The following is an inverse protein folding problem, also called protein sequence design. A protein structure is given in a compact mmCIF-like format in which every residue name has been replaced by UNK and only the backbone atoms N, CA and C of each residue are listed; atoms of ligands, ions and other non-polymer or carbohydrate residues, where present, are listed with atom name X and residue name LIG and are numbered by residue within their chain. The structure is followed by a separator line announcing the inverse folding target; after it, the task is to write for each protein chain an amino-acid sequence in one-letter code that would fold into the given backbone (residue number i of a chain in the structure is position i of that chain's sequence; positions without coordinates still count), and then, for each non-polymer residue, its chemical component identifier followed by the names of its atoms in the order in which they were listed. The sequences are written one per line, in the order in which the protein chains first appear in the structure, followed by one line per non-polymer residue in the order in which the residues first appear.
data_IF_537280677991
#
_entry.id   IF_537280677991
#
_cell.length_a   1.000
_cell.length_b   1.000
_cell.length_c   1.000
_cell.angle_alpha   90.00
_cell.angle_beta   90.00
_cell.angle_gamma   90.00
#
_symmetry.space_group_name_H-M   'P 1'
#
loop_
_entity.id
_entity.type
_entity.pdbx_description
1 polymer ?
#
# COMPACT_ATOMS: atom_id res chain seq x y z
N UNK A 1 0.78 26.30 -13.34
CA UNK A 1 0.43 25.09 -13.98
C UNK A 1 1.05 23.76 -13.29
N UNK A 2 -0.07 23.36 -12.99
CA UNK A 2 0.35 22.10 -12.05
C UNK A 2 0.72 21.03 -12.98
N UNK A 3 1.98 20.29 -13.54
CA UNK A 3 2.14 19.21 -14.05
C UNK A 3 1.62 18.37 -13.44
N UNK A 4 0.03 17.39 -13.29
CA UNK A 4 -0.10 15.70 -13.41
C UNK A 4 0.66 15.34 -13.95
N UNK A 5 1.71 14.75 -13.19
CA UNK A 5 2.21 13.45 -14.06
C UNK A 5 1.65 12.82 -14.53
N UNK A 6 1.51 13.01 -15.73
CA UNK A 6 0.95 11.52 -16.48
C UNK A 6 1.80 10.36 -16.28
N UNK A 7 1.15 9.51 -16.18
CA UNK A 7 1.42 8.20 -16.40
C UNK A 7 2.09 8.10 -17.91
N UNK A 8 3.16 7.63 -17.90
CA UNK A 8 3.72 7.21 -19.57
C UNK A 8 2.57 5.97 -20.34
N UNK A 9 2.22 6.60 -21.45
CA UNK A 9 1.35 5.86 -22.35
C UNK A 9 1.63 3.68 -22.46
N UNK A 10 0.49 3.17 -22.21
CA UNK A 10 1.00 2.20 -22.79
C UNK A 10 1.67 2.11 -23.93
N UNK A 11 2.11 0.87 -23.78
CA UNK A 11 3.57 0.27 -25.38
C UNK A 11 2.34 0.59 -26.07
N UNK A 12 2.98 0.89 -27.60
CA UNK A 12 1.69 0.86 -29.10
C UNK A 12 1.81 -0.73 -29.61
N UNK A 13 0.56 -1.02 -29.55
CA UNK A 13 0.19 -2.08 -30.42
C UNK A 13 0.67 -2.55 -31.36
N UNK A 14 1.24 -3.76 -31.50
CA UNK A 14 1.88 -4.63 -32.45
C UNK A 14 2.12 -3.98 -33.89
N UNK A 15 1.03 -4.01 -33.93
CA UNK A 15 0.59 -3.42 -35.14
C UNK A 15 1.18 -2.19 -36.05
N UNK A 16 1.18 -1.42 -35.30
CA UNK A 16 1.62 0.32 -35.23
C UNK A 16 3.33 0.51 -34.23
N UNK A 17 4.27 -0.81 -34.12
CA UNK A 17 5.00 -0.40 -33.67
C UNK A 17 6.38 -0.31 -34.37
N UNK A 18 6.72 1.06 -34.72
CA UNK A 18 8.22 1.63 -35.25
C UNK A 18 9.15 1.63 -34.86
N UNK A 19 9.74 0.56 -33.98
CA UNK A 19 10.97 1.23 -33.57
C UNK A 19 11.79 0.70 -34.70
N UNK A 20 12.88 1.54 -34.87
CA UNK A 20 14.01 1.55 -36.31
C UNK A 20 14.62 0.19 -35.90
N UNK A 21 15.06 -0.21 -34.36
CA UNK A 21 15.69 -1.32 -34.23
C UNK A 21 15.50 -2.32 -32.91
N UNK A 22 16.09 -3.06 -32.43
CA UNK A 22 16.04 -3.89 -30.89
C UNK A 22 16.73 -2.81 -29.84
N UNK A 23 17.84 -1.98 -30.51
CA UNK A 23 18.42 -1.04 -29.37
C UNK A 23 17.41 0.19 -29.13
N UNK A 24 16.82 0.57 -30.12
CA UNK A 24 15.88 1.65 -29.99
C UNK A 24 14.75 1.33 -28.72
N UNK A 25 14.08 0.09 -28.85
CA UNK A 25 13.09 -0.68 -28.26
C UNK A 25 13.88 -0.54 -26.92
N UNK A 26 14.46 -1.12 -26.71
CA UNK A 26 15.75 -1.12 -25.03
C UNK A 26 15.27 0.09 -24.42
N UNK A 27 16.02 0.95 -24.94
CA UNK A 27 16.52 1.86 -25.16
C UNK A 27 15.29 2.69 -24.19
N UNK A 28 14.50 2.62 -25.11
CA UNK A 28 12.68 3.43 -24.45
C UNK A 28 12.28 2.44 -23.54
N UNK A 29 12.34 1.67 -23.70
CA UNK A 29 11.40 0.28 -22.45
C UNK A 29 12.62 0.60 -21.12
N UNK A 30 14.25 0.87 -21.08
CA UNK A 30 14.31 1.07 -20.02
C UNK A 30 14.33 2.75 -19.44
N UNK A 31 14.30 3.71 -20.40
CA UNK A 31 13.55 4.92 -19.43
C UNK A 31 12.18 4.79 -18.94
N UNK A 32 11.05 4.62 -19.84
CA UNK A 32 9.82 4.00 -19.11
C UNK A 32 9.59 3.28 -18.06
N UNK A 33 10.40 2.28 -17.61
CA UNK A 33 10.23 1.19 -16.74
C UNK A 33 11.14 1.87 -15.47
N UNK A 34 12.05 2.49 -16.16
CA UNK A 34 13.35 3.20 -14.83
C UNK A 34 12.30 4.80 -14.25
N UNK A 35 11.32 5.36 -15.08
CA UNK A 35 10.65 6.00 -14.29
C UNK A 35 9.38 5.70 -13.76
N UNK A 36 8.72 4.31 -14.48
CA UNK A 36 7.58 4.20 -13.91
C UNK A 36 7.94 3.16 -11.92
N UNK A 37 9.58 2.72 -12.06
CA UNK A 37 9.75 2.08 -10.99
C UNK A 37 9.72 3.15 -9.99
N UNK A 38 10.32 4.43 -10.22
CA UNK A 38 10.79 5.56 -9.42
C UNK A 38 9.41 5.75 -9.29
N UNK A 39 8.07 6.00 -10.07
CA UNK A 39 6.84 6.35 -9.60
C UNK A 39 6.64 5.27 -8.62
N UNK A 40 6.70 4.24 -8.45
CA UNK A 40 5.83 2.96 -7.77
C UNK A 40 6.75 3.16 -6.65
N UNK A 41 7.80 2.62 -6.44
CA UNK A 41 9.11 2.46 -5.06
C UNK A 41 9.89 3.83 -4.42
N UNK A 42 9.46 4.84 -5.46
CA UNK A 42 10.13 6.33 -4.44
C UNK A 42 10.04 6.51 -3.58
N UNK A 43 10.93 7.33 -2.71
CA UNK A 43 10.88 7.28 -0.85
C UNK A 43 9.53 8.47 -1.09
N UNK A 44 9.06 9.61 -1.99
CA UNK A 44 7.98 10.07 -1.52
C UNK A 44 6.91 9.34 -1.20
N UNK A 45 6.60 8.28 -2.37
CA UNK A 45 5.50 7.10 -2.36
C UNK A 45 5.61 6.81 -0.82
N UNK A 46 6.70 6.09 -0.10
CA UNK A 46 6.91 5.82 1.46
C UNK A 46 6.05 7.01 2.27
N UNK A 47 6.89 8.00 2.28
CA UNK A 47 6.26 9.28 2.76
C UNK A 47 4.83 9.46 2.66
N UNK A 48 4.13 9.43 1.71
CA UNK A 48 2.58 9.84 0.89
C UNK A 48 2.00 8.55 1.80
N UNK A 49 2.36 7.54 1.96
CA UNK A 49 1.58 6.31 2.59
C UNK A 49 1.80 6.38 4.50
N UNK A 50 2.86 7.04 4.50
CA UNK A 50 3.18 7.29 6.21
C UNK A 50 1.96 8.68 6.37
N UNK A 51 1.99 9.46 5.80
CA UNK A 51 0.99 10.77 5.98
C UNK A 51 -0.39 10.29 5.78
N UNK A 52 -0.86 9.49 4.49
CA UNK A 52 -2.23 9.24 5.33
C UNK A 52 -2.34 7.89 6.19
N UNK A 53 -1.31 7.36 6.98
CA UNK A 53 -1.08 6.79 8.20
C UNK A 53 -1.59 7.67 9.30
N UNK A 54 -0.78 8.57 9.46
CA UNK A 54 -0.72 9.38 10.07
C UNK A 54 -1.94 10.31 10.53
N UNK A 55 -2.81 10.34 9.09
CA UNK A 55 -4.06 11.34 9.13
C UNK A 55 -5.16 10.18 9.59
N UNK A 56 -5.12 9.12 9.14
CA UNK A 56 -6.01 7.86 9.66
C UNK A 56 -5.18 7.87 11.61
N UNK A 57 -4.08 8.10 11.83
CA UNK A 57 -3.90 7.88 13.29
C UNK A 57 -4.56 9.11 13.79
N UNK A 58 -4.35 10.24 13.18
CA UNK A 58 -4.71 11.71 14.04
C UNK A 58 -6.38 11.26 14.21
N UNK A 59 -7.02 11.02 13.00
CA UNK A 59 -8.71 11.00 13.05
C UNK A 59 -9.20 10.50 13.96
N UNK A 60 -8.36 8.73 13.93
CA UNK A 60 -9.18 7.64 15.24
C UNK A 60 -8.79 8.24 16.22
N UNK A 61 -7.74 8.72 17.06
CA UNK A 61 -7.04 9.55 18.40
C UNK A 61 -8.41 10.35 18.71
N UNK A 62 -8.49 11.28 17.52
CA UNK A 62 -9.67 12.59 17.93
C UNK A 62 -11.37 11.69 18.08
N UNK A 63 -11.25 10.57 17.31
CA UNK A 63 -12.39 9.66 17.50
C UNK A 63 -12.38 8.91 18.70
N UNK A 64 -11.96 8.03 19.19
CA UNK A 64 -11.32 7.49 20.50
C UNK A 64 -11.37 8.54 21.60
N UNK A 65 -10.77 9.88 21.87
CA UNK A 65 -11.17 10.70 22.82
C UNK A 65 -12.77 10.99 23.04
N UNK A 66 -13.35 10.79 21.71
CA UNK A 66 -14.82 11.45 22.04
C UNK A 66 -15.32 10.38 22.32
N UNK A 67 -15.16 8.98 22.24
CA UNK A 67 -15.68 8.17 22.79
C UNK A 67 -15.48 8.24 24.72
N UNK A 68 -13.89 8.36 25.15
CA UNK A 68 -13.80 8.40 26.29
C UNK A 68 -14.52 9.34 26.90
N UNK A 69 -14.55 10.48 26.30
CA UNK A 69 -14.87 11.86 26.77
C UNK A 69 -17.02 11.57 26.52
N UNK A 70 -17.58 10.66 26.06
CA UNK A 70 -18.99 10.13 26.49
C UNK A 70 -19.15 9.19 27.49
N UNK A 71 -18.14 8.50 27.41
CA UNK A 71 -18.30 7.28 28.92
C UNK A 71 -17.76 8.34 30.43
N UNK A 72 -17.10 8.80 30.34
CA UNK A 72 -16.51 9.97 31.44
C UNK A 72 -17.59 11.17 31.85
N UNK A 73 -18.49 11.37 30.80
CA UNK A 73 -19.20 12.83 30.93
C UNK A 73 -20.47 12.53 31.16
N UNK A 74 -21.17 13.18 32.35
CA UNK A 74 -22.37 13.22 32.82
C UNK A 74 -23.56 14.16 32.34
N UNK A 75 -22.57 15.35 31.88
CA UNK A 75 -22.96 17.04 31.79
C UNK A 75 -22.73 17.46 30.05
N UNK A 76 -23.17 18.63 29.73
CA UNK A 76 -24.21 18.70 28.25
C UNK A 76 -22.84 19.07 27.70
N UNK A 77 -21.66 19.85 28.63
CA UNK A 77 -20.59 20.43 27.93
C UNK A 77 -19.70 19.17 27.53
N UNK A 78 -19.34 18.28 28.61
CA UNK A 78 -18.68 17.05 27.95
C UNK A 78 -19.05 16.32 26.77
N UNK A 79 -20.27 16.25 26.66
CA UNK A 79 -21.60 15.60 25.38
C UNK A 79 -21.11 16.68 24.28
N UNK A 80 -20.82 17.39 24.15
CA UNK A 80 -20.86 18.64 23.02
C UNK A 80 -19.37 18.41 22.78
N UNK A 81 -18.11 18.45 23.84
CA UNK A 81 -16.93 17.86 23.22
C UNK A 81 -16.45 17.04 22.67
N UNK A 82 -17.17 15.84 22.76
CA UNK A 82 -17.47 14.67 22.42
C UNK A 82 -17.74 14.46 21.16
N UNK A 83 -18.97 15.22 20.97
CA UNK A 83 -19.30 15.50 19.37
C UNK A 83 -18.43 16.21 18.39
N UNK A 84 -17.96 17.15 19.05
CA UNK A 84 -17.23 18.17 18.34
C UNK A 84 -15.37 17.02 17.92
N UNK A 85 -15.36 16.62 18.77
CA UNK A 85 -13.99 15.74 18.56
C UNK A 85 -14.47 14.21 17.63
N UNK A 86 -15.37 13.82 17.47
CA UNK A 86 -15.80 13.23 16.67
C UNK A 86 -15.99 13.45 15.19
N UNK A 87 -16.66 14.38 15.24
CA UNK A 87 -16.79 15.07 14.15
C UNK A 87 -15.37 15.62 13.41
N UNK A 88 -14.59 16.08 14.12
CA UNK A 88 -13.04 16.23 13.62
C UNK A 88 -12.31 14.90 12.92
N UNK A 89 -12.50 14.15 13.75
CA UNK A 89 -11.90 12.89 14.05
C UNK A 89 -12.71 11.95 12.30
N UNK A 90 -13.71 11.96 11.97
CA UNK A 90 -14.31 11.64 11.17
C UNK A 90 -13.84 12.47 9.63
N UNK A 91 -13.79 14.15 10.28
CA UNK A 91 -12.91 15.19 9.22
C UNK A 91 -11.92 14.30 8.75
N UNK A 92 -11.04 14.03 9.33
CA UNK A 92 -9.74 13.86 8.93
C UNK A 92 -9.93 11.75 8.42
N UNK A 93 -10.28 11.00 8.97
CA UNK A 93 -10.52 9.76 8.56
C UNK A 93 -10.75 9.55 7.52
N UNK A 94 -11.98 10.45 7.19
CA UNK A 94 -12.55 10.04 5.71
C UNK A 94 -11.77 10.46 4.31
N UNK A 95 -10.76 11.55 4.39
CA UNK A 95 -10.11 12.09 3.77
C UNK A 95 -8.98 10.94 3.77
N UNK A 96 -8.40 10.64 4.95
CA UNK A 96 -7.59 9.29 4.81
C UNK A 96 -7.29 8.24 3.71
N UNK A 97 -9.03 7.64 4.16
CA UNK A 97 -9.16 6.19 3.64
C UNK A 97 -9.96 6.86 1.99
N UNK A 98 -10.32 7.56 1.41
CA UNK A 98 -10.52 8.19 0.06
C UNK A 98 -8.82 8.09 -0.42
N UNK A 99 -7.84 9.13 -0.07
CA UNK A 99 -6.50 8.96 -0.45
C UNK A 99 -5.42 7.60 -0.49
N UNK A 100 -5.82 6.99 0.25
CA UNK A 100 -5.76 5.62 0.46
C UNK A 100 -6.25 4.63 -0.84
N UNK A 101 -7.43 5.13 -1.01
CA UNK A 101 -8.23 4.38 -2.23
C UNK A 101 -7.60 4.72 -3.35
N UNK A 102 -7.61 6.06 -3.57
CA UNK A 102 -7.26 6.89 -4.62
C UNK A 102 -5.64 6.09 -5.66
N UNK A 103 -5.02 6.13 -4.22
CA UNK A 103 -3.56 5.83 -3.83
C UNK A 103 -3.14 4.62 -4.48
N UNK A 104 -4.19 3.12 -4.33
CA UNK A 104 -4.31 1.55 -4.72
C UNK A 104 -4.67 1.91 -6.19
N UNK A 105 -5.82 2.54 -6.49
CA UNK A 105 -6.24 2.68 -7.67
C UNK A 105 -5.06 2.83 -8.65
N UNK A 106 -4.35 3.85 -8.39
CA UNK A 106 -3.16 4.48 -9.05
C UNK A 106 -2.17 3.63 -8.72
N UNK A 107 -1.66 2.61 -8.16
CA UNK A 107 -0.40 1.32 -7.81
C UNK A 107 -0.89 0.42 -8.85
N UNK A 108 -2.49 0.28 -8.79
CA UNK A 108 -2.64 -1.12 -9.87
C UNK A 108 -2.53 -0.34 -11.30
N UNK A 109 -2.66 0.88 -11.48
CA UNK A 109 -2.49 1.24 -13.10
C UNK A 109 -0.81 1.00 -12.97
N UNK A 110 -0.20 1.81 -12.36
CA UNK A 110 1.47 1.83 -12.67
C UNK A 110 1.59 0.41 -12.91
N UNK A 111 1.46 -0.96 -12.29
CA UNK A 111 1.46 -2.02 -12.09
C UNK A 111 1.21 -3.00 -13.36
N UNK A 112 0.11 -2.50 -14.07
CA UNK A 112 -0.83 -2.40 -15.52
C UNK A 112 0.31 -2.62 -16.52
N UNK A 113 1.16 -0.82 -16.40
CA UNK A 113 1.92 -1.00 -17.36
C UNK A 113 3.14 -1.21 -17.45
N UNK A 114 3.43 -1.43 -15.91
CA UNK A 114 5.53 -1.74 -15.67
C UNK A 114 4.97 -3.48 -16.06
N UNK A 115 4.00 -4.46 -16.16
CA UNK A 115 3.90 -5.77 -16.90
C UNK A 115 3.61 -5.57 -18.15
N UNK A 116 3.12 -4.64 -18.96
CA UNK A 116 3.00 -4.12 -20.17
C UNK A 116 4.83 -4.00 -20.77
N UNK A 117 4.75 -3.29 -20.38
CA UNK A 117 6.48 -2.31 -20.57
C UNK A 117 7.29 -3.55 -20.38
N UNK A 118 7.43 -4.43 -19.55
CA UNK A 118 8.10 -5.58 -19.33
C UNK A 118 8.48 -6.47 -19.83
N UNK A 119 7.04 -6.96 -20.48
CA UNK A 119 6.94 -8.22 -21.48
C UNK A 119 7.20 -7.55 -22.58
N UNK A 120 7.99 -6.59 -23.51
CA UNK A 120 7.82 -6.18 -24.78
C UNK A 120 9.50 -6.87 -25.26
N UNK A 121 10.67 -6.91 -24.25
CA UNK A 121 11.56 -7.60 -24.97
C UNK A 121 12.33 -8.16 -23.40
N UNK A 122 13.73 -8.35 -23.26
CA UNK A 122 14.45 -8.60 -22.37
C UNK A 122 16.05 -8.04 -22.52
N UNK A 123 15.72 -7.68 -21.93
CA UNK A 123 17.73 -7.05 -21.11
C UNK A 123 18.07 -7.27 -19.66
N UNK A 124 18.54 -8.04 -19.11
CA UNK A 124 19.23 -8.52 -17.97
C UNK A 124 20.65 -7.88 -17.85
N UNK A 125 21.22 -6.87 -18.51
CA UNK A 125 22.11 -6.27 -18.06
C UNK A 125 21.50 -4.87 -17.79
N UNK A 126 20.53 -4.54 -18.85
CA UNK A 126 20.03 -3.25 -18.51
C UNK A 126 19.33 -3.16 -17.31
N UNK A 127 18.21 -3.97 -17.36
CA UNK A 127 17.26 -4.38 -16.25
C UNK A 127 18.20 -4.45 -14.66
N UNK A 128 19.46 -4.50 -14.76
CA UNK A 128 19.73 -4.58 -13.15
C UNK A 128 19.86 -3.23 -12.32
N UNK A 129 19.78 -2.07 -12.83
CA UNK A 129 19.51 -0.96 -12.31
C UNK A 129 18.11 -0.95 -11.68
N UNK A 130 16.85 -1.78 -12.37
CA UNK A 130 15.27 -1.47 -12.06
C UNK A 130 15.24 -2.29 -11.03
N UNK A 131 15.62 -2.82 -10.12
CA UNK A 131 15.98 -4.19 -9.48
C UNK A 131 15.23 -3.79 -8.42
N UNK A 132 16.12 -2.63 -7.47
CA UNK A 132 16.19 -1.28 -6.86
C UNK A 132 15.98 -2.12 -5.44
N UNK A 133 17.21 -2.96 -5.20
CA UNK A 133 16.60 -3.62 -3.61
C UNK A 133 16.65 -3.26 -2.52
N UNK A 134 17.51 -2.33 -2.54
CA UNK A 134 17.59 -1.21 -1.21
C UNK A 134 16.43 -1.00 -0.86
N UNK A 135 15.82 -0.15 -1.90
CA UNK A 135 14.34 0.48 -1.90
C UNK A 135 13.00 -0.49 -1.46
N UNK A 136 12.88 -1.72 -1.91
CA UNK A 136 12.15 -2.58 -1.34
C UNK A 136 12.65 -3.45 -0.50
N UNK A 137 13.42 -3.88 0.38
CA UNK A 137 13.72 -4.20 1.48
C UNK A 137 14.01 -3.23 2.85
N UNK A 138 13.88 -1.40 2.35
CA UNK A 138 13.74 -0.44 3.27
C UNK A 138 11.95 -0.38 3.76
N UNK A 139 11.20 -0.56 2.35
CA UNK A 139 9.73 -0.21 2.26
C UNK A 139 9.29 -1.78 3.01
N UNK A 140 9.98 -3.35 2.71
CA UNK A 140 9.46 -4.41 3.24
C UNK A 140 9.52 -4.06 5.06
N UNK A 141 10.95 -3.69 5.53
CA UNK A 141 11.18 -3.68 7.28
C UNK A 141 10.14 -2.57 7.82
N UNK A 142 10.33 -1.44 7.11
CA UNK A 142 9.43 -0.35 7.64
C UNK A 142 7.51 -0.36 7.73
N UNK A 143 7.50 -1.40 6.91
CA UNK A 143 6.06 -1.79 6.71
C UNK A 143 5.72 -3.10 7.54
N UNK A 144 6.77 -4.19 7.84
CA UNK A 144 6.57 -4.95 8.35
C UNK A 144 6.68 -4.51 10.22
N UNK A 145 7.49 -3.70 10.15
CA UNK A 145 7.25 -3.18 11.65
C UNK A 145 6.46 -2.72 11.74
N UNK A 146 5.66 -1.91 11.19
CA UNK A 146 4.48 -1.46 11.81
C UNK A 146 2.90 -2.09 11.61
N UNK A 147 3.26 -3.40 10.63
CA UNK A 147 2.31 -4.46 10.35
C UNK A 147 1.89 -5.09 11.48
N UNK A 148 3.35 -5.54 12.31
CA UNK A 148 3.48 -6.84 13.12
C UNK A 148 3.08 -5.83 14.04
N UNK A 149 3.64 -4.42 14.37
CA UNK A 149 3.08 -3.83 15.80
C UNK A 149 1.87 -3.50 15.78
N UNK A 150 1.11 -2.96 14.66
CA UNK A 150 -0.22 -2.79 14.63
C UNK A 150 -1.30 -4.11 14.72
N UNK A 151 -0.77 -5.25 14.73
CA UNK A 151 -1.75 -6.26 14.68
C UNK A 151 -1.10 -6.75 16.28
N UNK A 152 0.13 -6.66 17.09
CA UNK A 152 -0.01 -6.80 18.57
C UNK A 152 -0.87 -6.51 19.22
N UNK A 153 -0.74 -5.35 18.81
CA UNK A 153 -1.85 -4.22 19.60
C UNK A 153 -2.79 -4.14 19.53
N UNK A 154 -3.41 -4.44 18.06
CA UNK A 154 -5.02 -5.25 18.40
C UNK A 154 -5.12 -6.50 19.14
N UNK A 155 -4.11 -7.20 19.38
CA UNK A 155 -4.33 -8.08 20.39
C UNK A 155 -4.43 -8.32 21.70
N UNK A 156 -3.12 -7.31 22.15
CA UNK A 156 -2.46 -7.07 23.62
C UNK A 156 -3.30 -6.46 24.02
N UNK A 157 -3.86 -4.80 23.81
CA UNK A 157 -4.92 -4.12 24.12
C UNK A 157 -6.04 -4.56 24.72
N UNK A 158 -6.73 -5.60 24.31
CA UNK A 158 -7.97 -6.22 25.00
C UNK A 158 -7.70 -7.50 25.31
N UNK A 159 -6.78 -8.12 25.19
CA UNK A 159 -6.05 -8.85 25.74
C UNK A 159 -5.57 -9.01 27.54
N UNK A 160 -5.15 -7.58 27.77
CA UNK A 160 -4.67 -6.72 28.83
C UNK A 160 -5.99 -6.47 29.81
N UNK A 161 -7.04 -5.92 29.13
CA UNK A 161 -8.13 -5.42 29.55
C UNK A 161 -9.13 -5.88 30.95
N UNK A 162 -8.89 -5.37 31.76
CA UNK A 162 -9.62 -5.63 33.23
C UNK A 162 -10.88 -5.00 33.73
N UNK A 163 -11.91 -5.88 33.58
CA UNK A 163 -13.34 -5.47 33.46
C UNK A 163 -13.35 -4.65 34.68
N UNK A 164 -13.38 -3.28 34.60
CA UNK A 164 -13.94 -2.33 35.65
C UNK A 164 -12.53 -1.22 35.78
N UNK A 165 -11.30 -1.86 34.89
CA UNK A 165 -10.47 -0.44 35.31
C UNK A 165 -10.13 0.37 34.09
N UNK A 166 -10.44 -0.29 33.17
CA UNK A 166 -9.96 0.28 31.36
C UNK A 166 -11.57 0.72 31.31
N UNK A 167 -11.85 1.77 30.66
CA UNK A 167 -12.87 2.16 29.92
C UNK A 167 -13.02 1.57 28.53
N UNK A 168 -14.17 1.32 27.81
CA UNK A 168 -14.41 0.48 26.75
C UNK A 168 -14.16 1.49 25.32
N UNK A 169 -13.91 2.64 25.70
CA UNK A 169 -13.47 4.25 24.63
C UNK A 169 -11.94 3.82 24.39
N UNK A 170 -10.70 3.17 25.92
CA UNK A 170 -9.22 3.35 25.85
C UNK A 170 -9.20 2.11 24.77
N UNK A 171 -9.76 0.74 25.38
CA UNK A 171 -9.56 -0.38 24.33
C UNK A 171 -10.19 -0.22 22.39
N UNK A 172 -11.56 0.74 22.42
CA UNK A 172 -11.34 0.87 20.95
C UNK A 172 -10.72 2.04 20.80
N UNK A 173 -9.79 2.80 21.07
CA UNK A 173 -8.75 3.78 20.54
C UNK A 173 -7.49 3.15 20.16
N UNK A 174 -6.80 2.11 21.41
CA UNK A 174 -6.04 1.06 21.19
C UNK A 174 -6.13 0.54 19.93
N UNK A 175 -7.23 -0.39 19.52
CA UNK A 175 -7.96 -0.83 19.32
C UNK A 175 -7.79 -0.55 17.20
N UNK A 176 -8.23 0.50 17.18
CA UNK A 176 -8.43 1.15 16.20
C UNK A 176 -7.09 1.26 15.74
N UNK A 177 -6.04 2.10 16.87
CA UNK A 177 -4.62 2.57 15.94
C UNK A 177 -4.19 1.65 15.79
N UNK A 178 -4.02 -0.08 16.55
CA UNK A 178 -3.40 -1.10 15.98
C UNK A 178 -3.67 -1.66 14.46
N UNK A 179 -5.34 -1.14 14.23
CA UNK A 179 -5.74 -1.28 12.82
C UNK A 179 -5.47 -0.39 11.70
N UNK A 180 -5.64 0.53 11.83
CA UNK A 180 -4.57 1.44 10.80
C UNK A 180 -3.57 1.12 10.60
N UNK A 181 -2.16 0.92 11.69
CA UNK A 181 -1.24 0.58 11.70
C UNK A 181 -0.89 -0.89 10.90
N UNK A 182 -1.56 -1.52 11.10
CA UNK A 182 -1.90 -2.82 10.69
C UNK A 182 -1.99 -2.84 9.18
N UNK A 183 -3.26 -2.17 8.94
CA UNK A 183 -3.18 -1.82 7.37
C UNK A 183 -2.54 -0.97 6.34
N UNK A 184 -1.72 -0.22 7.21
CA UNK A 184 -0.85 0.49 6.19
C UNK A 184 0.38 -0.22 6.07
N UNK A 185 0.74 -0.55 6.96
CA UNK A 185 1.66 -1.77 7.18
C UNK A 185 1.86 -2.69 6.00
N UNK A 186 0.59 -3.82 5.97
CA UNK A 186 0.07 -4.32 4.85
C UNK A 186 0.29 -4.41 3.47
N UNK A 187 -0.49 -2.88 3.76
CA UNK A 187 0.02 -2.32 2.20
C UNK A 187 1.03 -2.03 1.86
N UNK A 188 1.93 -1.79 2.30
CA UNK A 188 3.67 -1.82 2.27
C UNK A 188 4.39 -2.71 1.92
N UNK A 189 3.78 -3.92 2.93
CA UNK A 189 4.89 -5.21 2.36
C UNK A 189 4.16 -5.86 1.25
N UNK A 190 3.20 -5.46 1.35
CA UNK A 190 2.36 -6.34 -0.17
C UNK A 190 2.94 -5.58 -1.37
N UNK A 191 3.21 -4.09 -1.13
CA UNK A 191 3.91 -3.72 -2.26
C UNK A 191 5.62 -4.04 -2.70
N UNK A 192 5.90 -4.18 -1.64
CA UNK A 192 7.86 -4.86 -1.76
C UNK A 192 7.45 -6.20 -2.43
N UNK A 193 6.69 -7.38 -1.81
CA UNK A 193 6.18 -8.63 -2.38
C UNK A 193 6.03 -8.12 -3.67
N UNK A 194 4.65 -7.79 -4.05
CA UNK A 194 4.60 -8.01 -5.48
C UNK A 194 5.57 -7.05 -6.85
N UNK A 195 6.41 -6.01 -5.98
CA UNK A 195 7.35 -5.71 -6.59
C UNK A 195 8.94 -6.81 -6.79
N UNK A 196 9.03 -7.15 -6.15
CA UNK A 196 10.19 -8.86 -5.68
C UNK A 196 9.59 -9.93 -7.04
N UNK A 197 8.22 -10.04 -6.40
CA UNK A 197 7.56 -11.22 -7.53
C UNK A 197 7.93 -10.46 -9.16
N UNK A 198 7.66 -9.13 -9.54
CA UNK A 198 7.61 -8.74 -10.69
C UNK A 198 9.36 -8.68 -10.95
N UNK A 199 10.30 -8.29 -10.36
CA UNK A 199 11.97 -8.60 -10.69
C UNK A 199 12.09 -10.28 -11.01
N UNK A 200 11.57 -10.90 -9.77
CA UNK A 200 12.03 -12.34 -10.49
C UNK A 200 11.39 -13.16 -11.77
N UNK A 201 9.99 -12.60 -12.27
CA UNK A 201 9.12 -13.07 -13.37
C UNK A 201 9.90 -12.19 -14.22
N UNK A 202 9.66 -10.72 -14.59
CA UNK A 202 9.73 -10.40 -16.21
C UNK A 202 11.28 -10.23 -16.17
N UNK A 203 12.17 -9.82 -14.80
CA UNK A 203 13.46 -9.17 -15.70
C UNK A 203 14.31 -10.51 -15.31
N UNK A 204 14.36 -11.32 -14.42
CA UNK A 204 15.14 -12.66 -14.01
C UNK A 204 14.61 -13.46 -14.85
N UNK A 205 13.34 -13.45 -15.45
CA UNK A 205 12.42 -14.48 -16.06
C UNK A 205 12.48 -16.00 -15.70
N UNK A 206 12.51 -16.38 -14.59
CA UNK A 206 12.19 -17.44 -13.50
C UNK A 206 11.06 -18.08 -14.30
N UNK A 207 10.66 -19.39 -14.16
CA UNK A 207 9.99 -19.90 -14.50
C UNK A 207 8.49 -20.38 -13.52
N UNK A 208 7.31 -19.90 -13.76
CA UNK A 208 6.08 -20.02 -13.01
C UNK A 208 6.64 -21.28 -12.18
N UNK A 209 6.30 -21.31 -10.94
CA UNK A 209 5.98 -22.58 -10.51
C UNK A 209 4.94 -23.07 -10.67
N UNK A 210 4.94 -24.55 -11.77
CA UNK A 210 3.75 -25.00 -11.63
C UNK A 210 2.75 -24.92 -10.50
N UNK A 211 1.76 -24.57 -10.78
CA UNK A 211 0.64 -24.82 -10.21
C UNK A 211 0.35 -26.29 -9.77
N UNK A 212 0.61 -26.35 -7.90
CA UNK A 212 0.47 -27.74 -7.31
C UNK A 212 -1.14 -27.98 -7.67
N UNK A 213 -1.63 -27.72 -8.36
CA UNK A 213 -3.03 -28.32 -8.26
C UNK A 213 -3.13 -28.38 -9.85
N UNK A 214 -2.68 -30.09 -10.26
CA UNK A 214 -3.02 -30.54 -11.34
C UNK A 214 -4.78 -30.89 -10.39
N UNK A 215 -5.52 -30.11 -11.22
CA UNK A 215 -7.03 -30.61 -11.21
C UNK A 215 -7.01 -32.08 -12.07
N UNK A 216 -6.73 -33.35 -11.68
CA UNK A 216 -6.47 -34.39 -12.10
C UNK A 216 -8.13 -34.24 -12.84
N UNK A 217 -8.04 -34.63 -14.36
CA UNK A 217 -9.20 -34.43 -14.67
C UNK A 217 -9.63 -36.44 -14.84
N UNK A 218 -10.60 -37.00 -14.07
CA UNK A 218 -10.97 -38.19 -14.20
C UNK A 218 -12.14 -38.18 -15.15
N UNK A 219 -10.72 -39.65 -15.95
CA UNK A 219 -11.87 -40.14 -17.09
C UNK A 219 -12.86 -40.57 -16.98
N UNK A 220 -13.62 -40.39 -17.73
CA UNK A 220 -15.07 -40.98 -18.12
C UNK A 220 -14.91 -42.55 -18.11
N UNK A 221 -15.25 -43.38 -18.11
CA UNK A 221 -16.02 -45.08 -17.92
C UNK A 221 -17.57 -45.01 -18.20
#
# INVERSE_FOLDING_TARGET
MSRRSALPPPPPPVEIRTWPDRGALLADRALVLGELVKMHLGPSRLGLLWLRGGLGVLGWSLTGTAFISFEESYDVFGALYGVVLLALGAGALVPAVVLVAVGLRRDIQLRRLLLQWGELDRDPVGDRALRMPGASLVWLLLSFLLCAGGLFTCVAVPAGATRGDETYGLVALGMGLGLIGWLVGLIGVTKALLHRRWVIRVLIGAPVPGALISSGGGAHR
#
